data_IF_682216537540
#
_entry.id   IF_682216537540
#
_cell.length_a   1.000
_cell.length_b   1.000
_cell.length_c   1.000
_cell.angle_alpha   90.00
_cell.angle_beta   90.00
_cell.angle_gamma   90.00
#
_symmetry.space_group_name_H-M   'P 1'
#
loop_
_entity.id
_entity.type
_entity.pdbx_description
1 polymer ?
#
# COMPACT_ATOMS: atom_id res chain seq x y z
N UNK A 1 16.53 -7.28 26.45
CA UNK A 1 16.52 -8.54 25.35
C UNK A 1 16.49 -7.76 23.98
N UNK A 2 17.66 -7.70 23.09
CA UNK A 2 17.57 -7.08 21.71
C UNK A 2 17.19 -8.32 20.54
N UNK A 3 16.44 -7.72 19.69
CA UNK A 3 15.77 -9.37 18.92
C UNK A 3 16.66 -8.08 17.38
N UNK A 4 18.10 -8.40 16.69
CA UNK A 4 18.28 -7.73 15.57
C UNK A 4 18.50 -6.11 15.52
N UNK A 5 18.69 -5.71 17.23
CA UNK A 5 19.02 -4.36 17.48
C UNK A 5 17.90 -3.24 17.85
N UNK A 6 16.59 -4.46 18.08
CA UNK A 6 15.46 -3.53 18.06
C UNK A 6 14.93 -3.77 19.32
N UNK A 7 14.49 -3.38 20.42
CA UNK A 7 14.45 -3.59 21.76
C UNK A 7 12.40 -4.59 21.60
N UNK A 8 12.58 -4.95 22.36
CA UNK A 8 11.31 -6.08 22.37
C UNK A 8 10.04 -4.92 22.68
N UNK A 9 10.18 -4.36 22.82
CA UNK A 9 9.06 -2.88 23.66
C UNK A 9 8.62 -2.47 22.18
N UNK A 10 10.07 -1.72 21.44
CA UNK A 10 9.94 -1.56 20.10
C UNK A 10 8.96 -2.52 19.36
N UNK A 11 9.07 -3.62 19.06
CA UNK A 11 8.54 -5.06 18.32
C UNK A 11 6.93 -4.43 19.01
N UNK A 12 6.48 -4.59 20.12
CA UNK A 12 5.31 -4.59 20.76
C UNK A 12 4.54 -3.52 20.24
N UNK A 13 5.04 -2.54 20.27
CA UNK A 13 4.47 -1.50 19.64
C UNK A 13 4.26 -1.28 18.14
N UNK A 14 5.39 -1.74 17.83
CA UNK A 14 5.07 -1.76 15.97
C UNK A 14 3.81 -2.40 15.69
N UNK A 15 3.89 -3.80 16.63
CA UNK A 15 2.97 -5.26 16.07
C UNK A 15 1.47 -4.33 16.20
N UNK A 16 1.17 -3.74 17.52
CA UNK A 16 -0.09 -2.70 18.01
C UNK A 16 -0.31 -1.73 16.89
N UNK A 17 0.85 -1.53 16.51
CA UNK A 17 0.38 -0.34 15.29
C UNK A 17 -0.32 -1.02 14.04
N UNK A 18 0.84 -1.83 13.96
CA UNK A 18 0.59 -2.59 12.71
C UNK A 18 -1.19 -3.48 12.56
N UNK A 19 -1.44 -3.94 13.69
CA UNK A 19 -2.52 -4.52 14.06
C UNK A 19 -4.01 -3.39 14.07
N UNK A 20 -3.61 -2.21 14.36
CA UNK A 20 -4.67 -1.24 14.55
C UNK A 20 -4.69 -1.03 12.84
N UNK A 21 -3.56 -0.90 12.26
CA UNK A 21 -3.82 -0.43 10.46
C UNK A 21 -4.56 -1.34 10.02
N UNK A 22 -3.99 -2.64 10.06
CA UNK A 22 -4.89 -4.10 9.22
C UNK A 22 -6.42 -4.04 9.94
N UNK A 23 -6.64 -3.57 11.33
CA UNK A 23 -8.43 -3.53 11.12
C UNK A 23 -8.92 -2.11 10.80
N UNK A 24 -8.64 -0.98 10.50
CA UNK A 24 -8.70 -0.04 9.94
C UNK A 24 -8.58 -0.61 8.20
N UNK A 25 -7.60 -1.03 7.69
CA UNK A 25 -7.54 -1.48 6.62
C UNK A 25 -8.85 -2.67 5.69
N UNK A 26 -9.01 -3.40 6.76
CA UNK A 26 -10.21 -4.30 7.11
C UNK A 26 -11.82 -4.09 7.10
N UNK A 27 -11.95 -2.76 7.47
CA UNK A 27 -12.91 -2.07 8.18
C UNK A 27 -13.69 -1.15 6.25
N UNK A 28 -12.08 -0.89 6.09
CA UNK A 28 -12.66 0.45 5.20
C UNK A 28 -11.84 0.20 3.77
N UNK A 29 -11.31 -0.94 3.51
CA UNK A 29 -10.62 -1.30 2.17
C UNK A 29 -8.67 -0.73 2.28
N UNK A 30 -8.69 0.57 2.79
CA UNK A 30 -7.10 1.00 2.72
C UNK A 30 -6.95 1.57 3.76
N UNK A 31 -5.42 1.71 4.44
CA UNK A 31 -5.05 2.85 5.32
C UNK A 31 -4.32 1.89 6.41
N UNK A 32 -3.88 0.85 6.21
CA UNK A 32 -2.37 0.37 7.28
C UNK A 32 -1.37 0.96 7.03
N UNK A 33 -0.84 1.57 5.61
CA UNK A 33 0.24 2.25 5.58
C UNK A 33 -0.15 3.80 6.35
N UNK A 34 -1.17 4.28 6.09
CA UNK A 34 -1.92 5.53 6.72
C UNK A 34 -1.80 5.83 8.05
N UNK A 35 -2.19 4.61 8.80
CA UNK A 35 -1.83 4.56 9.99
C UNK A 35 -0.47 3.94 10.79
N UNK A 36 -0.42 2.71 10.24
CA UNK A 36 1.19 2.28 10.77
C UNK A 36 1.86 3.01 10.42
N UNK A 37 2.50 3.62 9.38
CA UNK A 37 3.90 4.15 8.85
C UNK A 37 4.29 5.28 9.47
N UNK A 38 3.92 6.06 10.25
CA UNK A 38 4.16 6.97 11.39
C UNK A 38 3.88 6.94 12.39
N UNK A 39 3.73 5.87 13.18
CA UNK A 39 4.09 5.46 14.37
C UNK A 39 5.47 4.40 14.29
N UNK A 40 5.40 3.67 13.35
CA UNK A 40 6.59 3.13 13.11
C UNK A 40 7.39 3.42 12.55
N UNK A 41 7.36 4.94 11.98
CA UNK A 41 8.58 5.63 11.61
C UNK A 41 8.87 6.61 12.51
N UNK A 42 8.10 6.95 13.51
CA UNK A 42 8.56 7.58 14.95
C UNK A 42 9.02 6.65 15.39
N UNK A 43 9.12 5.04 15.62
CA UNK A 43 9.94 4.36 16.42
C UNK A 43 11.18 4.00 16.03
N UNK A 44 11.35 2.96 14.91
CA UNK A 44 12.71 3.21 13.79
C UNK A 44 12.06 3.08 12.72
N UNK A 45 12.80 3.97 11.51
CA UNK A 45 12.75 4.40 10.17
C UNK A 45 13.01 3.33 9.82
N UNK A 46 13.49 1.97 10.25
CA UNK A 46 14.12 0.68 9.50
C UNK A 46 12.87 -0.21 9.65
N UNK A 47 11.88 0.16 10.31
CA UNK A 47 10.28 -0.93 10.06
C UNK A 47 9.41 -0.36 9.41
N UNK A 48 9.69 0.51 8.55
CA UNK A 48 8.43 0.86 7.74
C UNK A 48 8.87 0.82 5.89
N UNK A 49 9.75 0.05 5.33
CA UNK A 49 9.81 -0.56 3.99
C UNK A 49 9.74 -1.51 4.38
N UNK A 50 10.73 -2.37 5.08
CA UNK A 50 10.39 -3.63 5.32
C UNK A 50 9.70 -4.51 6.34
N UNK A 51 9.50 -4.58 7.17
CA UNK A 51 8.63 -4.97 7.85
C UNK A 51 7.08 -4.70 8.01
N UNK A 52 6.35 -3.21 7.43
CA UNK A 52 5.55 -3.68 7.58
C UNK A 52 4.59 -3.82 5.89
N UNK A 53 5.77 -3.85 5.10
CA UNK A 53 5.26 -4.77 3.35
C UNK A 53 4.95 -6.09 3.88
N UNK A 54 6.05 -7.25 4.48
CA UNK A 54 5.84 -8.31 5.28
C UNK A 54 4.05 -8.20 6.12
N UNK A 55 3.96 -7.24 6.58
CA UNK A 55 2.71 -7.39 7.39
C UNK A 55 1.77 -7.26 6.36
N UNK A 56 1.81 -6.28 5.64
CA UNK A 56 0.91 -6.26 4.36
C UNK A 56 1.05 -7.76 3.36
N UNK A 57 1.88 -7.86 2.84
CA UNK A 57 2.31 -8.88 2.16
C UNK A 57 1.07 -10.35 3.08
N UNK A 58 1.31 -10.68 4.24
CA UNK A 58 0.92 -11.39 5.49
C UNK A 58 -0.69 -11.38 4.99
N UNK A 59 -1.03 -10.36 5.09
CA UNK A 59 -2.79 -10.05 5.10
C UNK A 59 -3.49 -9.78 3.88
N UNK A 60 -2.50 -9.90 2.45
CA UNK A 60 -2.64 -10.10 1.58
C UNK A 60 -2.73 -11.70 1.24
N UNK A 61 -1.74 -12.34 1.29
CA UNK A 61 -2.13 -13.76 1.09
C UNK A 61 -3.51 -14.38 2.06
N UNK A 62 -3.19 -14.16 3.53
CA UNK A 62 -4.17 -14.21 3.96
C UNK A 62 -5.73 -14.38 3.64
N UNK A 63 -6.15 -13.26 3.19
CA UNK A 63 -7.44 -12.45 2.65
C UNK A 63 -7.27 -13.26 1.58
N UNK A 64 -6.36 -13.15 0.22
CA UNK A 64 -6.47 -13.96 -0.49
C UNK A 64 -6.84 -15.29 -0.55
N UNK A 65 -6.18 -16.17 0.53
CA UNK A 65 -6.56 -17.43 0.63
C UNK A 65 -7.96 -17.51 1.20
N UNK A 66 -8.77 -16.96 2.13
CA UNK A 66 -9.97 -17.24 3.25
C UNK A 66 -11.06 -16.63 1.79
N UNK A 67 -10.61 -15.72 0.98
CA UNK A 67 -11.89 -15.23 0.41
C UNK A 67 -11.73 -15.74 -1.22
N UNK A 68 -10.84 -17.25 -1.45
CA UNK A 68 -10.37 -17.22 -2.83
C UNK A 68 -11.73 -18.12 -3.80
N UNK A 69 -12.48 -18.35 -3.02
CA UNK A 69 -13.82 -18.85 -3.69
C UNK A 69 -14.37 -17.46 -4.28
N UNK A 70 -14.27 -16.43 -3.63
CA UNK A 70 -15.48 -15.13 -3.94
C UNK A 70 -14.58 -14.23 -5.11
N UNK A 71 -12.88 -14.77 -5.04
CA UNK A 71 -12.06 -13.69 -6.18
C UNK A 71 -12.50 -14.26 -7.36
N UNK A 72 -12.99 -12.92 -8.15
CA UNK A 72 -13.19 -12.71 -9.60
C UNK A 72 -11.43 -12.32 -10.28
N UNK A 73 -11.09 -13.37 -10.28
CA UNK A 73 -9.57 -13.70 -10.92
C UNK A 73 -9.58 -12.78 -12.57
N UNK A 74 -10.39 -12.39 -13.20
CA UNK A 74 -10.69 -12.64 -14.21
C UNK A 74 -10.55 -10.92 -14.59
N UNK A 75 -10.60 -10.07 -13.23
CA UNK A 75 -11.10 -8.62 -12.47
C UNK A 75 -9.42 -8.22 -11.98
N UNK A 76 -8.98 -9.50 -11.38
CA UNK A 76 -8.02 -9.50 -10.18
C UNK A 76 -6.39 -9.11 -11.11
N UNK A 77 -6.09 -10.20 -12.03
CA UNK A 77 -5.33 -10.51 -12.78
C UNK A 77 -5.05 -9.27 -13.66
N UNK A 78 -6.07 -8.65 -14.40
CA UNK A 78 -5.07 -7.48 -14.90
C UNK A 78 -4.47 -6.52 -14.07
N UNK A 79 -4.93 -6.07 -12.76
CA UNK A 79 -4.43 -5.61 -11.93
C UNK A 79 -3.51 -5.47 -11.61
N UNK A 80 -3.20 -6.65 -11.04
CA UNK A 80 -1.32 -7.48 -10.77
C UNK A 80 -0.83 -7.26 -12.06
N UNK A 81 -0.81 -7.84 -13.17
CA UNK A 81 -0.39 -7.86 -14.28
C UNK A 81 0.35 -6.43 -14.55
N UNK A 82 -0.44 -5.29 -14.84
CA UNK A 82 0.01 -4.00 -14.97
C UNK A 82 0.48 -3.67 -13.65
N UNK A 83 0.26 -3.81 -12.69
CA UNK A 83 1.20 -2.97 -11.59
C UNK A 83 3.06 -3.37 -11.44
N UNK A 84 3.01 -4.21 -12.11
CA UNK A 84 4.33 -4.65 -12.63
C UNK A 84 5.12 -3.87 -13.72
N UNK A 85 4.99 -3.65 -14.38
CA UNK A 85 5.46 -2.37 -15.37
C UNK A 85 4.87 -0.93 -14.68
N UNK A 86 4.05 -0.91 -14.12
CA UNK A 86 3.67 0.26 -12.98
C UNK A 86 4.78 0.16 -12.09
N UNK A 87 5.25 -0.38 -11.66
CA UNK A 87 6.54 -0.41 -10.70
C UNK A 87 7.62 -0.33 -11.16
N UNK A 88 8.04 -1.00 -12.28
CA UNK A 88 9.45 -0.64 -13.36
C UNK A 88 9.44 0.92 -13.52
N UNK A 89 8.41 1.46 -13.85
CA UNK A 89 8.20 3.07 -14.22
C UNK A 89 8.60 3.50 -12.90
N UNK A 90 7.97 3.45 -11.45
CA UNK A 90 7.78 4.29 -10.50
C UNK A 90 9.15 4.15 -9.87
N UNK A 91 10.09 2.97 -10.42
CA UNK A 91 11.24 3.10 -9.92
C UNK A 91 12.08 3.69 -10.95
N UNK A 92 11.99 3.95 -12.32
CA UNK A 92 11.82 4.87 -13.05
C UNK A 92 12.18 6.33 -12.70
N UNK A 93 11.19 6.45 -12.19
CA UNK A 93 11.12 8.11 -11.93
C UNK A 93 11.80 7.73 -11.09
N UNK A 94 11.85 7.60 -9.67
CA UNK A 94 12.84 7.73 -9.20
C UNK A 94 14.49 8.17 -9.02
N UNK A 95 14.71 7.53 -10.25
CA UNK A 95 16.19 7.26 -10.64
C UNK A 95 16.29 8.67 -11.39
N UNK A 96 15.12 9.36 -12.58
CA UNK A 96 15.31 9.85 -13.22
C UNK A 96 14.78 11.46 -12.59
N UNK A 97 14.10 11.73 -11.60
CA UNK A 97 13.24 12.94 -11.81
C UNK A 97 13.53 13.46 -10.50
N UNK A 98 13.89 14.81 -10.27
CA UNK A 98 14.19 15.95 -8.72
C UNK A 98 13.32 14.55 -7.73
N UNK A 99 14.01 15.16 -6.38
CA UNK A 99 13.26 15.19 -5.38
C UNK A 99 11.89 16.10 -4.92
N UNK A 100 11.94 17.15 -5.48
CA UNK A 100 11.47 17.95 -5.33
C UNK A 100 10.01 17.86 -6.75
N UNK A 101 10.48 17.13 -7.31
CA UNK A 101 9.42 16.75 -8.73
C UNK A 101 8.82 15.62 -8.10
N UNK A 102 9.37 14.62 -7.72
CA UNK A 102 8.78 13.55 -7.08
C UNK A 102 7.84 13.62 -5.76
N UNK A 103 7.97 15.08 -4.96
CA UNK A 103 7.18 14.96 -3.83
C UNK A 103 6.05 15.92 -4.39
N UNK A 104 6.45 16.85 -5.45
CA UNK A 104 4.77 17.30 -5.91
C UNK A 104 3.94 16.49 -6.61
N UNK A 105 4.84 15.54 -7.29
CA UNK A 105 3.82 14.09 -8.13
C UNK A 105 2.98 13.45 -6.81
N UNK A 106 3.51 13.25 -6.08
CA UNK A 106 2.95 12.48 -4.87
C UNK A 106 1.86 13.43 -4.08
N UNK A 107 2.20 14.77 -3.76
CA UNK A 107 1.31 15.54 -3.30
C UNK A 107 -0.14 15.57 -4.16
N UNK A 108 0.37 15.74 -5.64
CA UNK A 108 -1.20 16.03 -6.31
C UNK A 108 -1.77 14.66 -6.33
N UNK A 109 -0.80 13.61 -6.65
CA UNK A 109 -1.89 12.03 -6.71
C UNK A 109 -2.35 11.81 -5.50
N UNK A 110 -2.15 12.00 -3.92
CA UNK A 110 -2.51 12.34 -2.62
C UNK A 110 -4.10 12.61 -2.55
N UNK A 111 -3.56 14.33 -3.27
CA UNK A 111 -4.82 15.37 -3.53
C UNK A 111 -5.73 14.74 -4.41
N UNK A 112 -5.97 14.45 -5.66
CA UNK A 112 -6.49 13.67 -6.31
C UNK A 112 -7.36 12.38 -5.63
N UNK A 113 -6.40 11.88 -5.05
CA UNK A 113 -7.05 10.50 -4.55
C UNK A 113 -8.09 11.04 -3.00
N UNK A 114 -7.77 12.15 -2.51
CA UNK A 114 -8.93 12.48 -1.66
C UNK A 114 -10.05 13.23 -2.49
N UNK A 115 -9.88 13.93 -3.57
CA UNK A 115 -10.67 14.57 -4.04
C UNK A 115 -11.67 13.63 -4.63
N UNK A 116 -11.36 12.83 -5.29
CA UNK A 116 -12.16 10.82 -5.71
C UNK A 116 -12.79 10.55 -4.95
N UNK A 117 -12.33 10.50 -3.32
CA UNK A 117 -13.34 9.93 -2.17
C UNK A 117 -14.23 10.74 -1.73
N UNK A 118 -14.13 12.34 -1.96
CA UNK A 118 -15.36 12.48 -1.57
C UNK A 118 -16.52 13.04 -2.57
N UNK A 119 -16.05 12.57 -3.61
CA UNK A 119 -17.12 12.18 -4.79
C UNK A 119 -17.56 11.28 -4.46
N UNK A 120 -19.15 10.84 -5.10
CA UNK A 120 -19.73 9.24 -5.16
C UNK A 120 -19.40 8.76 -6.39
N UNK A 121 -18.20 8.94 -7.49
CA UNK A 121 -17.84 8.92 -8.08
C UNK A 121 -17.63 7.01 -8.28
N UNK A 122 -18.50 6.06 -9.02
CA UNK A 122 -18.12 4.72 -8.42
C UNK A 122 -17.89 4.11 -10.20
N UNK A 123 -16.43 4.21 -10.39
CA UNK A 123 -15.85 3.38 -11.93
C UNK A 123 -16.36 2.25 -11.48
N UNK A 124 -17.16 1.76 -12.89
CA UNK A 124 -17.48 0.20 -12.97
C UNK A 124 -16.20 -0.80 -12.94
N UNK A 125 -16.18 -1.83 -12.53
CA UNK A 125 -15.35 -2.88 -12.16
C UNK A 125 -15.14 -3.59 -13.47
N UNK A 126 -14.38 -2.87 -14.77
CA UNK A 126 -14.05 -3.61 -15.82
C UNK A 126 -12.63 -4.15 -15.91
N UNK A 127 -11.99 -4.89 -16.91
CA UNK A 127 -10.57 -5.44 -16.89
C UNK A 127 -10.11 -3.91 -16.83
N UNK A 128 -10.29 -3.32 -17.88
CA UNK A 128 -9.47 -1.85 -18.40
C UNK A 128 -9.29 -0.93 -17.02
N UNK A 129 -10.15 -0.73 -16.42
CA UNK A 129 -9.99 0.23 -15.30
C UNK A 129 -9.58 -0.48 -14.30
N UNK A 130 -9.27 -2.22 -14.10
CA UNK A 130 -8.57 -2.49 -12.97
C UNK A 130 -6.99 -2.46 -13.60
N UNK A 131 -6.57 -2.73 -14.91
CA UNK A 131 -5.83 -2.89 -15.17
C UNK A 131 -4.84 -1.27 -15.14
N UNK A 132 -5.85 -0.27 -15.24
CA UNK A 132 -4.85 1.18 -14.98
C UNK A 132 -4.72 1.29 -13.83
N UNK A 133 -5.71 1.00 -12.84
CA UNK A 133 -5.74 0.96 -11.64
C UNK A 133 -4.48 0.84 -10.35
N UNK A 134 -4.46 -1.01 -11.29
CA UNK A 134 -3.07 -1.46 -11.12
C UNK A 134 -1.43 -0.81 -11.46
N UNK A 135 -1.86 -0.23 -12.85
CA UNK A 135 -0.42 0.49 -12.84
C UNK A 135 -0.47 1.63 -12.44
N UNK A 136 -1.10 2.34 -12.22
CA UNK A 136 -1.12 3.65 -11.24
C UNK A 136 -0.98 3.40 -9.99
N UNK A 137 -1.22 2.35 -9.74
CA UNK A 137 -0.64 1.96 -8.30
C UNK A 137 0.42 1.86 -8.01
N UNK A 138 1.07 1.10 -9.14
CA UNK A 138 2.41 0.37 -9.42
C UNK A 138 3.18 1.70 -9.66
N UNK A 139 3.07 2.84 -10.48
CA UNK A 139 4.14 3.67 -10.49
C UNK A 139 3.87 4.85 -9.53
N UNK A 140 2.71 4.47 -8.64
CA UNK A 140 3.06 5.87 -7.31
C UNK A 140 3.49 4.75 -5.92
N UNK A 141 3.53 3.43 -5.72
CA UNK A 141 4.03 2.82 -4.83
C UNK A 141 3.77 2.45 -3.46
#
# INVERSE_FOLDING_TARGET
MDIFGVSVSVLLLAALACFIGAYVQTAIGFGMAVVAAPILFYLDPILVPGPLMMVLLAMCVTNGWRFRKQLELNLLAPALLARIPGSAIGVLLLLLVSQQSLALLIAVTIMLGVLVRLTNIALPMTRTNMAIGGFLSGVMG
#
